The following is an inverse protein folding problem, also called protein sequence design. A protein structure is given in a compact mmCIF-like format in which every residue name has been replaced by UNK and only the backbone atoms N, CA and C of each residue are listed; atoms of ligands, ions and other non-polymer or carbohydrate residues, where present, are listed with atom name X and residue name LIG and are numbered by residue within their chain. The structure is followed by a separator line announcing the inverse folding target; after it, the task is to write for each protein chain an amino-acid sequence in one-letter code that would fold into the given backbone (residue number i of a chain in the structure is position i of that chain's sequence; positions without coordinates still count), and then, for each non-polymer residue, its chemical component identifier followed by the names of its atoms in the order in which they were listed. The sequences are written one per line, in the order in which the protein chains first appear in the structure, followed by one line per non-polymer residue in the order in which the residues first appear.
data_IF_266395352620
#
_entry.id   IF_266395352620
#
_cell.length_a   1.000
_cell.length_b   1.000
_cell.length_c   1.000
_cell.angle_alpha   90.00
_cell.angle_beta   90.00
_cell.angle_gamma   90.00
#
_symmetry.space_group_name_H-M   'P 1'
#
loop_
_entity.id
_entity.type
_entity.pdbx_description
1 polymer ?
#
# COMPACT_ATOMS: atom_id res chain seq x y z
N UNK A 1 44.20 22.58 -3.72
CA UNK A 1 42.79 22.46 -3.44
C UNK A 1 42.44 20.63 -4.16
N UNK A 2 42.19 19.96 -3.24
CA UNK A 2 42.30 17.82 -3.67
C UNK A 2 40.51 18.12 -4.39
N UNK A 3 40.34 17.54 -4.96
CA UNK A 3 39.35 17.57 -5.98
C UNK A 3 38.50 16.41 -5.43
N UNK A 4 37.81 16.33 -4.28
CA UNK A 4 37.12 15.37 -3.67
C UNK A 4 36.29 14.88 -5.15
N UNK A 5 36.35 13.70 -5.89
CA UNK A 5 35.73 13.09 -6.37
C UNK A 5 34.42 12.34 -5.60
N UNK A 6 33.51 12.72 -5.35
CA UNK A 6 32.47 11.84 -5.03
C UNK A 6 32.25 10.78 -5.06
N UNK A 7 31.83 9.58 -4.64
CA UNK A 7 32.42 8.63 -5.18
C UNK A 7 30.66 8.13 -5.72
N UNK A 8 30.46 7.53 -6.81
CA UNK A 8 29.16 7.45 -7.65
C UNK A 8 28.41 6.35 -7.23
N UNK A 9 29.08 5.50 -5.97
CA UNK A 9 28.12 4.47 -5.58
C UNK A 9 27.63 5.39 -4.80
N UNK A 10 27.95 6.52 -3.94
CA UNK A 10 27.32 7.23 -2.60
C UNK A 10 25.93 7.75 -3.24
N UNK A 11 26.40 8.53 -4.61
CA UNK A 11 25.14 9.36 -5.37
C UNK A 11 24.51 8.12 -5.50
N UNK A 12 24.71 6.80 -6.60
CA UNK A 12 23.71 5.82 -7.00
C UNK A 12 22.93 5.69 -5.55
N UNK A 13 23.41 5.19 -4.42
CA UNK A 13 22.62 4.98 -3.37
C UNK A 13 21.39 6.12 -2.92
N UNK A 14 21.83 7.54 -2.98
CA UNK A 14 21.50 8.62 -2.43
C UNK A 14 19.88 8.59 -3.02
N UNK A 15 20.21 8.71 -4.70
CA UNK A 15 19.22 8.88 -5.54
C UNK A 15 18.22 7.61 -5.77
N UNK A 16 18.46 6.58 -5.49
CA UNK A 16 17.48 5.04 -5.34
C UNK A 16 16.97 4.97 -4.17
N UNK A 17 17.31 5.88 -2.91
CA UNK A 17 16.78 5.91 -1.55
C UNK A 17 15.77 6.76 -1.92
N UNK A 18 16.03 8.06 -2.33
CA UNK A 18 14.95 9.34 -2.62
C UNK A 18 14.03 9.03 -3.67
N UNK A 19 14.03 8.11 -4.46
CA UNK A 19 13.29 7.72 -5.47
C UNK A 19 12.40 6.54 -4.75
N UNK A 20 12.97 5.81 -4.13
CA UNK A 20 11.80 4.68 -3.85
C UNK A 20 10.91 5.12 -2.03
N UNK A 21 11.77 6.43 -1.70
CA UNK A 21 10.91 7.18 -0.33
C UNK A 21 9.71 7.79 -0.92
N UNK A 22 9.93 8.64 -2.34
CA UNK A 22 9.06 9.28 -3.21
C UNK A 22 7.83 8.08 -3.66
N UNK A 23 8.20 7.11 -4.17
CA UNK A 23 7.59 6.20 -4.60
C UNK A 23 6.66 5.65 -3.56
N UNK A 24 6.82 5.50 -2.36
CA UNK A 24 6.14 4.59 -1.66
C UNK A 24 5.24 6.23 -0.74
N UNK A 25 5.43 6.95 -1.05
CA UNK A 25 4.72 8.18 -0.20
C UNK A 25 3.36 8.19 -1.30
N UNK A 26 3.71 8.51 -2.67
CA UNK A 26 2.88 8.20 -3.56
C UNK A 26 1.65 7.38 -3.67
N UNK A 27 2.74 5.44 -3.62
CA UNK A 27 2.10 4.69 -3.52
C UNK A 27 1.04 4.51 -2.84
N UNK A 28 1.18 4.92 -0.78
CA UNK A 28 0.43 5.23 0.27
C UNK A 28 -0.72 5.98 0.05
N UNK A 29 -0.40 7.29 -0.50
CA UNK A 29 -1.80 7.89 -0.91
C UNK A 29 -2.34 7.59 -2.15
N UNK A 30 -1.71 6.85 -3.18
CA UNK A 30 -2.72 6.03 -4.45
C UNK A 30 -3.75 4.80 -3.00
N UNK A 31 -3.40 4.34 -2.45
CA UNK A 31 -3.66 3.36 -1.33
C UNK A 31 -5.52 4.22 -0.57
N UNK A 32 -4.87 5.30 -0.01
CA UNK A 32 -6.01 5.79 0.54
C UNK A 32 -7.17 6.19 -0.36
N UNK A 33 -6.85 6.58 -1.42
CA UNK A 33 -7.57 6.65 -2.34
C UNK A 33 -8.29 5.84 -2.78
N UNK A 34 -7.82 4.46 -3.57
CA UNK A 34 -8.04 3.51 -4.47
C UNK A 34 -8.88 2.75 -2.95
N UNK A 35 -8.54 2.68 -1.59
CA UNK A 35 -9.49 2.04 -0.73
C UNK A 35 -10.83 2.80 -0.46
N UNK A 36 -10.82 4.46 -0.75
CA UNK A 36 -11.66 4.89 -0.59
C UNK A 36 -13.04 4.27 -1.22
N UNK A 37 -12.42 4.11 -2.55
CA UNK A 37 -13.16 3.89 -3.77
C UNK A 37 -13.99 2.38 -3.58
N UNK A 38 -13.28 1.61 -3.19
CA UNK A 38 -13.10 0.20 -2.20
C UNK A 38 -14.46 0.55 -1.29
N UNK A 39 -14.39 1.41 -0.65
CA UNK A 39 -15.44 1.39 0.84
C UNK A 39 -16.84 2.31 0.26
N UNK A 40 -16.61 3.43 -0.09
CA UNK A 40 -17.79 4.43 -1.18
C UNK A 40 -18.34 3.66 -2.05
N UNK A 41 -17.84 3.38 -2.91
CA UNK A 41 -18.52 2.84 -4.50
C UNK A 41 -18.69 1.44 -4.60
N UNK A 42 -18.50 0.79 -3.56
CA UNK A 42 -19.28 -1.00 -3.37
C UNK A 42 -20.54 -0.36 -3.34
N UNK A 43 -21.42 -1.62 -4.10
CA UNK A 43 -22.47 -1.49 -3.83
C UNK A 43 -22.89 -3.06 -3.02
N UNK A 44 -22.21 -3.55 -2.60
CA UNK A 44 -22.13 -4.52 -1.61
C UNK A 44 -22.27 -4.25 0.05
N UNK A 45 -23.59 -4.23 -0.02
CA UNK A 45 -24.18 -4.11 1.70
C UNK A 45 -23.39 -4.61 2.94
N UNK A 46 -23.07 -5.49 2.73
CA UNK A 46 -21.92 -6.37 3.93
C UNK A 46 -20.91 -5.34 4.21
N UNK A 47 -20.46 -4.33 3.90
CA UNK A 47 -19.12 -3.85 4.35
C UNK A 47 -19.78 -2.75 4.94
N UNK A 48 -20.88 -2.16 4.94
CA UNK A 48 -21.75 -1.40 5.93
C UNK A 48 -21.77 -1.75 7.44
N UNK A 49 -21.83 -3.14 7.86
CA UNK A 49 -21.32 -3.76 8.96
C UNK A 49 -20.66 -3.25 10.05
N UNK A 50 -20.77 -2.94 11.09
CA UNK A 50 -19.97 -2.74 12.03
C UNK A 50 -18.40 -3.10 12.27
N UNK A 51 -18.34 -4.06 11.81
CA UNK A 51 -17.56 -5.00 12.23
C UNK A 51 -16.30 -4.59 10.73
N UNK A 52 -16.98 -4.29 9.17
CA UNK A 52 -16.30 -3.79 8.51
C UNK A 52 -15.27 -2.07 8.71
N UNK A 53 -16.72 -1.81 9.17
CA UNK A 53 -16.66 -0.18 9.72
C UNK A 53 -15.16 -0.31 10.63
N UNK A 54 -14.87 -0.70 11.61
CA UNK A 54 -13.83 -1.08 12.45
C UNK A 54 -12.99 -1.62 11.83
N UNK A 55 -12.66 -2.25 10.53
CA UNK A 55 -11.40 -2.87 10.14
C UNK A 55 -11.03 -1.59 9.38
N UNK A 56 -11.82 -0.90 8.37
CA UNK A 56 -11.00 0.11 7.85
C UNK A 56 -11.03 1.23 8.32
N UNK A 57 -11.53 1.68 9.97
CA UNK A 57 -10.87 2.64 10.65
C UNK A 57 -9.61 2.64 10.78
N UNK A 58 -9.11 0.74 11.78
CA UNK A 58 -8.17 0.96 11.67
C UNK A 58 -6.99 0.43 10.74
N UNK A 59 -7.33 0.58 9.46
CA UNK A 59 -6.74 -0.03 8.07
C UNK A 59 -6.16 1.78 7.91
N UNK A 60 -7.18 3.27 7.92
CA UNK A 60 -7.09 4.75 7.81
C UNK A 60 -6.08 5.03 9.00
N UNK A 61 -5.91 4.70 10.00
CA UNK A 61 -5.05 5.29 11.14
C UNK A 61 -3.90 4.67 10.75
N UNK A 62 -3.36 3.24 10.56
CA UNK A 62 -2.21 2.86 10.33
C UNK A 62 -1.63 3.01 9.12
N UNK A 63 -2.89 3.22 8.10
CA UNK A 63 -1.88 4.69 6.50
C UNK A 63 -1.88 6.04 7.30
N UNK A 64 -2.34 6.66 8.23
CA UNK A 64 -2.16 7.98 8.37
C UNK A 64 -0.96 7.78 9.16
N UNK A 65 -0.90 6.81 10.18
CA UNK A 65 0.36 6.83 11.36
C UNK A 65 1.68 6.32 10.50
N UNK A 66 1.81 5.72 9.64
CA UNK A 66 2.76 5.26 8.46
C UNK A 66 3.45 6.57 7.67
N UNK A 67 2.51 7.18 6.45
CA UNK A 67 2.75 8.20 6.01
C UNK A 67 3.47 8.95 6.82
N UNK A 68 2.96 9.47 8.46
CA UNK A 68 3.13 10.56 9.19
C UNK A 68 4.76 10.30 9.73
N UNK A 69 5.37 8.81 9.83
CA UNK A 69 6.46 8.34 10.09
C UNK A 69 7.58 8.57 8.99
N UNK A 70 6.50 7.91 7.65
CA UNK A 70 7.60 7.89 6.22
C UNK A 70 8.33 9.85 5.94
N UNK A 71 7.36 10.42 5.98
CA UNK A 71 7.36 11.65 6.32
C UNK A 71 8.82 12.34 6.68
N UNK A 72 8.41 11.77 7.86
CA UNK A 72 9.86 12.04 9.13
C UNK A 72 10.87 11.55 8.56
N UNK A 73 10.90 10.44 8.23
CA UNK A 73 12.13 9.85 7.29
C UNK A 73 12.25 8.54 8.68
N UNK A 74 11.16 8.00 9.39
CA UNK A 74 11.41 7.32 10.17
C UNK A 74 11.39 5.95 9.90
N UNK A 75 12.60 5.02 10.33
CA UNK A 75 12.35 3.61 9.75
C UNK A 75 11.18 3.04 9.69
N UNK A 76 10.74 2.61 11.52
CA UNK A 76 9.74 2.02 11.45
C UNK A 76 8.69 2.25 10.54
N UNK A 77 7.95 3.67 9.91
CA UNK A 77 7.08 3.83 9.15
C UNK A 77 7.12 3.48 7.56
N UNK A 78 8.46 2.65 7.08
CA UNK A 78 8.38 2.50 6.38
C UNK A 78 8.37 0.80 6.63
N UNK A 79 8.65 0.35 7.77
CA UNK A 79 8.14 -1.41 7.96
C UNK A 79 6.72 -1.39 8.21
N UNK A 80 6.01 -0.43 8.73
CA UNK A 80 4.79 -0.76 8.93
C UNK A 80 3.97 -0.19 7.54
N UNK A 81 4.22 0.08 6.12
CA UNK A 81 3.81 0.57 5.44
C UNK A 81 3.81 -0.86 4.51
N UNK A 82 5.07 -1.11 4.50
CA UNK A 82 5.07 -3.05 4.03
C UNK A 82 4.52 -3.84 4.75
N UNK A 83 4.35 -3.98 5.86
CA UNK A 83 3.38 -4.47 6.50
C UNK A 83 2.10 -4.17 6.01
N UNK A 84 1.81 -3.00 6.16
CA UNK A 84 -0.23 -2.49 5.44
C UNK A 84 -0.06 -3.28 4.28
N UNK A 85 1.02 -3.05 3.21
CA UNK A 85 0.31 -3.02 2.05
C UNK A 85 0.68 -4.71 1.88
N UNK A 86 1.42 -5.54 2.28
CA UNK A 86 1.01 -7.49 2.28
C UNK A 86 -0.26 -7.45 2.95
N UNK A 87 -0.84 -7.05 4.07
CA UNK A 87 -2.39 -7.11 4.16
C UNK A 87 -3.10 -6.77 3.70
N UNK A 88 -2.70 -5.82 2.37
CA UNK A 88 -3.95 -5.42 1.69
C UNK A 88 -3.88 -6.00 0.36
N UNK A 89 -2.63 -6.88 -0.39
CA UNK A 89 -2.71 -7.37 -1.30
C UNK A 89 -3.66 -8.71 -0.43
N UNK A 90 -3.27 -9.49 0.38
CA UNK A 90 -3.81 -10.56 0.85
C UNK A 90 -5.57 -10.04 0.71
N UNK A 91 -6.12 -9.00 1.60
CA UNK A 91 -7.50 -8.92 1.68
C UNK A 91 -7.88 -8.35 0.02
N UNK A 92 -7.41 -8.05 -0.73
CA UNK A 92 -7.99 -8.07 -2.46
C UNK A 92 -7.98 -9.29 -3.16
N UNK A 93 -6.89 -9.66 -2.52
CA UNK A 93 -7.07 -11.15 -3.23
C UNK A 93 -8.09 -12.47 -2.72
N UNK A 94 -8.11 -12.11 -1.35
CA UNK A 94 -9.34 -12.94 -1.12
C UNK A 94 -10.81 -12.55 -0.94
N UNK A 95 -10.76 -10.91 -1.75
CA UNK A 95 -12.28 -10.26 -2.28
C UNK A 95 -12.22 -11.27 -3.67
N UNK A 96 -11.38 -11.23 -4.54
CA UNK A 96 -11.25 -11.62 -5.46
C UNK A 96 -10.78 -13.24 -5.54
N UNK A 97 -11.63 -14.01 -4.43
CA UNK A 97 -10.93 -15.34 -4.84
C UNK A 97 -11.89 -15.92 -5.68
N UNK A 98 -13.04 -15.56 -5.83
CA UNK A 98 -14.08 -16.44 -7.04
C UNK A 98 -13.32 -16.11 -8.06
N UNK A 99 -12.41 -15.81 -8.85
CA UNK A 99 -11.79 -16.08 -10.21
C UNK A 99 -10.79 -17.04 -10.20
N UNK A 100 -10.52 -17.66 -8.64
CA UNK A 100 -9.50 -18.82 -9.05
C UNK A 100 -10.25 -20.14 -8.51
N UNK A 101 -11.09 -19.66 -7.51
CA UNK A 101 -11.79 -20.95 -6.79
C UNK A 101 -13.15 -21.07 -7.17
N UNK A 102 -14.01 -20.20 -7.88
CA UNK A 102 -15.46 -20.08 -7.85
C UNK A 102 -16.22 -19.98 -6.75
N UNK A 103 -15.60 -18.94 -5.72
CA UNK A 103 -15.94 -19.19 -4.28
C UNK A 103 -15.81 -17.78 -3.57
N UNK A 104 -16.56 -16.99 -3.11
CA UNK A 104 -16.45 -15.71 -2.85
C UNK A 104 -15.73 -15.96 -1.12
N UNK A 105 -14.88 -15.38 -0.27
CA UNK A 105 -14.54 -15.72 0.86
C UNK A 105 -14.60 -14.58 1.71
N UNK A 106 -14.71 -13.59 1.08
CA UNK A 106 -14.84 -12.23 1.72
C UNK A 106 -16.31 -11.57 2.13
N UNK A 107 -17.42 -11.57 1.03
CA UNK A 107 -18.41 -11.02 0.62
C UNK A 107 -19.12 -11.92 -0.23
N UNK A 108 -20.26 -10.99 -0.71
CA UNK A 108 -20.97 -11.50 -1.93
C UNK A 108 -19.80 -11.12 -3.38
N UNK A 109 -20.16 -11.75 -4.31
CA UNK A 109 -18.84 -12.25 -5.54
C UNK A 109 -18.96 -10.44 -5.93
N UNK A 110 -17.91 -9.78 -6.27
CA UNK A 110 -17.72 -8.73 -6.65
C UNK A 110 -17.90 -8.50 -8.07
N UNK A 111 -18.62 -7.52 -8.47
CA UNK A 111 -18.66 -7.44 -10.28
C UNK A 111 -17.49 -6.78 -11.12
N UNK A 112 -17.89 -6.93 -12.25
CA UNK A 112 -16.13 -6.29 -13.03
C UNK A 112 -15.52 -5.68 -12.59
N UNK A 113 -15.95 -4.51 -12.56
CA UNK A 113 -15.43 -2.83 -12.22
C UNK A 113 -14.39 -3.03 -10.51
N UNK A 114 -15.31 -3.56 -9.46
CA UNK A 114 -14.30 -3.96 -7.89
C UNK A 114 -13.71 -4.71 -8.54
N UNK A 115 -13.86 -5.84 -9.20
CA UNK A 115 -12.68 -6.77 -9.47
C UNK A 115 -11.39 -5.95 -10.24
N UNK A 116 -11.77 -5.24 -11.29
CA UNK A 116 -10.96 -4.53 -11.82
C UNK A 116 -9.80 -3.61 -10.83
N UNK A 117 -10.93 -2.61 -9.67
CA UNK A 117 -10.14 -1.89 -8.59
C UNK A 117 -9.27 -2.53 -7.70
N UNK A 118 -9.53 -3.94 -7.31
CA UNK A 118 -8.81 -4.53 -6.54
C UNK A 118 -7.65 -4.82 -7.13
N UNK A 119 -7.59 -5.41 -8.48
CA UNK A 119 -6.32 -5.88 -9.22
C UNK A 119 -5.50 -4.59 -9.35
N UNK A 120 -5.86 -3.14 -9.57
CA UNK A 120 -5.15 -1.99 -9.72
C UNK A 120 -4.95 -1.97 -9.00
N UNK A 121 -5.39 -1.85 -7.61
CA UNK A 121 -4.99 -2.01 -6.00
C UNK A 121 -4.05 -2.83 -5.67
N UNK A 122 -4.18 -4.20 -5.85
CA UNK A 122 -2.93 -4.72 -5.54
C UNK A 122 -1.50 -4.31 -6.28
N UNK A 123 -1.50 -3.91 -7.54
CA UNK A 123 -0.17 -3.45 -8.31
C UNK A 123 0.06 -2.07 -7.25
N UNK A 124 -0.84 -1.09 -7.05
CA UNK A 124 -0.77 -0.40 -5.70
C UNK A 124 0.38 -0.68 -4.98
N UNK A 125 -0.37 -1.36 -4.26
CA UNK A 125 0.12 -2.23 -2.25
C UNK A 125 1.30 -3.43 -3.35
N UNK A 126 1.80 -3.72 -4.10
CA UNK A 126 3.22 -3.90 -4.77
C UNK A 126 3.97 -3.04 -4.87
N UNK A 127 3.84 -2.09 -5.21
CA UNK A 127 4.53 -0.67 -5.57
C UNK A 127 5.32 -0.30 -4.11
N UNK A 128 3.95 0.04 -3.07
CA UNK A 128 4.36 0.16 -1.73
C UNK A 128 5.28 -0.73 -0.76
N UNK A 129 5.05 -2.00 -0.98
CA UNK A 129 6.08 -3.37 -0.81
C UNK A 129 7.37 -2.99 -1.18
N UNK A 130 7.43 -2.79 -2.33
CA UNK A 130 8.94 -3.27 -2.74
C UNK A 130 9.92 -1.24 -2.67
N UNK A 131 9.28 -0.65 -2.78
CA UNK A 131 9.67 0.76 -2.16
C UNK A 131 9.72 1.08 -0.71
N UNK A 132 9.22 0.09 -0.16
CA UNK A 132 9.04 0.24 1.35
C UNK A 132 10.27 -0.56 1.58
N UNK A 133 10.21 -1.57 1.47
CA UNK A 133 11.18 -2.09 1.56
C UNK A 133 12.91 -2.31 0.84
N UNK A 134 13.01 -1.45 -0.15
CA UNK A 134 14.35 -0.59 -0.27
C UNK A 134 14.51 0.26 0.15
N UNK A 135 13.90 1.16 0.44
CA UNK A 135 13.79 2.29 1.19
C UNK A 135 14.49 2.11 2.77
N UNK A 136 13.92 0.73 3.54
CA UNK A 136 14.34 0.72 4.81
C UNK A 136 15.44 0.07 5.04
N UNK A 137 16.14 -0.65 4.26
CA UNK A 137 17.20 -1.50 3.65
C UNK A 137 18.36 -0.03 3.91
N UNK A 138 18.17 1.03 3.05
CA UNK A 138 18.95 2.15 2.65
C UNK A 138 18.85 3.68 4.20
N UNK A 139 18.14 3.22 5.16
CA UNK A 139 17.90 4.36 6.48
C UNK A 139 18.84 3.70 7.31
#
# INVERSE_FOLDING_TARGET
MGDFKVDKNIINMKTSYQFNHNLLLASLIALIVISSVYYWADERGEFFEPFWIIVLSIWYVTIGFSLFLVFRKIKSGYLIAGVLSWMTIIFWACDNSHIVFQASFIASEPNLFMTNRNFIGVGIAGLAIFSSHNAFHKI
#
